data_IF_801271924626
#
_entry.id   IF_801271924626
#
_cell.length_a   1.000
_cell.length_b   1.000
_cell.length_c   1.000
_cell.angle_alpha   90.00
_cell.angle_beta   90.00
_cell.angle_gamma   90.00
#
_symmetry.space_group_name_H-M   'P 1'
#
loop_
_entity.id
_entity.type
_entity.pdbx_description
1 polymer ?
#
# COMPACT_ATOMS: atom_id res chain seq x y z
N UNK A 1 -10.88 -30.84 -15.06
CA UNK A 1 -9.83 -31.49 -14.36
C UNK A 1 -8.95 -30.33 -14.09
N UNK A 2 -8.67 -29.66 -12.90
CA UNK A 2 -8.08 -28.35 -12.73
C UNK A 2 -6.69 -29.40 -11.74
N UNK A 3 -5.59 -29.31 -12.34
CA UNK A 3 -4.28 -29.64 -12.26
C UNK A 3 -3.79 -29.01 -11.20
N UNK A 4 -3.42 -29.51 -9.59
CA UNK A 4 -2.77 -29.56 -8.50
C UNK A 4 -1.53 -28.63 -9.23
N UNK A 5 -1.10 -27.45 -8.94
CA UNK A 5 0.38 -26.64 -9.84
C UNK A 5 1.68 -27.87 -8.47
N UNK A 6 1.98 -28.50 -9.35
CA UNK A 6 3.38 -29.12 -8.44
C UNK A 6 4.36 -28.62 -8.13
N UNK A 7 5.05 -28.73 -7.14
CA UNK A 7 6.21 -27.65 -6.23
C UNK A 7 7.43 -27.59 -7.18
N UNK A 8 7.26 -27.00 -8.41
CA UNK A 8 8.40 -26.98 -9.17
C UNK A 8 8.51 -25.79 -10.16
N UNK A 9 7.75 -25.18 -9.85
CA UNK A 9 7.83 -23.18 -11.12
C UNK A 9 8.26 -22.61 -9.80
N UNK A 10 10.06 -22.46 -9.94
CA UNK A 10 10.56 -21.28 -9.27
C UNK A 10 9.74 -20.33 -10.24
N UNK A 11 9.21 -19.23 -9.32
CA UNK A 11 8.14 -18.43 -9.96
C UNK A 11 9.77 -17.01 -10.24
N UNK A 12 9.63 -17.03 -12.04
CA UNK A 12 9.81 -15.44 -12.36
C UNK A 12 9.24 -14.91 -11.97
N UNK A 13 9.39 -13.76 -11.06
CA UNK A 13 8.24 -13.12 -11.04
C UNK A 13 8.28 -12.18 -12.30
N UNK A 14 7.13 -12.35 -13.23
CA UNK A 14 6.58 -11.43 -14.22
C UNK A 14 6.14 -10.54 -13.68
N UNK A 15 7.26 -9.76 -13.62
CA UNK A 15 6.85 -8.10 -13.68
C UNK A 15 6.44 -7.40 -14.50
N UNK A 16 5.01 -7.30 -14.78
CA UNK A 16 4.69 -6.46 -15.52
C UNK A 16 5.58 -5.40 -16.40
N UNK A 17 5.58 -5.52 -17.67
CA UNK A 17 6.67 -5.43 -18.81
C UNK A 17 6.34 -3.68 -19.38
N UNK A 18 6.59 -2.73 -18.12
CA UNK A 18 7.12 -1.13 -17.57
C UNK A 18 8.36 -1.33 -19.01
N UNK A 19 9.44 -1.87 -19.08
CA UNK A 19 10.48 -2.22 -19.92
C UNK A 19 10.26 -1.37 -21.55
N UNK A 20 9.14 -1.12 -22.02
CA UNK A 20 9.19 -0.37 -23.21
C UNK A 20 9.38 0.87 -23.43
N UNK A 21 9.76 1.83 -22.60
CA UNK A 21 10.43 3.17 -22.38
C UNK A 21 11.56 3.45 -21.77
N UNK A 22 12.22 3.35 -23.20
CA UNK A 22 13.64 4.07 -22.83
C UNK A 22 14.56 4.50 -22.05
N UNK A 23 15.41 3.03 -21.59
CA UNK A 23 16.94 3.06 -21.18
C UNK A 23 17.52 4.23 -22.15
N UNK A 24 17.56 5.56 -22.04
CA UNK A 24 18.02 6.30 -22.68
C UNK A 24 19.95 5.80 -22.30
N UNK A 25 20.39 5.05 -23.52
CA UNK A 25 22.09 5.05 -22.65
C UNK A 25 23.13 6.37 -23.55
N UNK A 26 22.69 7.51 -21.61
CA UNK A 26 23.88 8.44 -21.08
C UNK A 26 23.64 8.31 -19.93
N UNK A 27 24.61 8.73 -19.74
CA UNK A 27 24.71 8.87 -17.95
C UNK A 27 23.90 10.22 -17.82
N UNK A 28 23.00 9.85 -16.75
CA UNK A 28 21.63 10.93 -16.39
C UNK A 28 22.71 12.51 -15.66
N UNK A 29 22.70 13.49 -16.98
CA UNK A 29 23.05 14.92 -16.23
C UNK A 29 22.18 15.18 -14.95
N UNK A 30 23.04 15.35 -13.45
CA UNK A 30 22.51 15.73 -12.20
C UNK A 30 21.24 16.59 -12.66
N UNK A 31 20.22 16.31 -12.00
CA UNK A 31 18.60 17.33 -12.37
C UNK A 31 18.72 17.83 -11.29
N UNK A 32 18.07 19.25 -11.10
CA UNK A 32 17.05 20.22 -10.14
C UNK A 32 15.78 19.22 -10.15
N UNK A 33 15.18 18.95 -8.66
CA UNK A 33 14.02 18.52 -8.16
C UNK A 33 13.82 19.74 -6.95
N UNK A 34 12.68 19.79 -6.99
CA UNK A 34 11.54 20.56 -6.39
C UNK A 34 11.75 20.03 -4.62
N UNK A 35 11.20 18.61 -4.99
CA UNK A 35 10.97 17.79 -4.02
C UNK A 35 11.54 16.39 -3.92
N UNK A 36 12.74 15.98 -3.00
CA UNK A 36 12.77 14.61 -2.58
C UNK A 36 12.14 13.68 -1.80
N UNK A 37 12.15 12.46 -1.98
CA UNK A 37 10.97 11.67 -1.35
C UNK A 37 11.68 10.38 -1.10
N UNK A 38 11.55 9.80 0.08
CA UNK A 38 12.76 8.67 0.69
C UNK A 38 11.43 7.85 0.89
N UNK A 39 11.56 6.60 0.04
CA UNK A 39 10.41 5.12 0.43
C UNK A 39 11.09 3.62 0.23
N UNK A 40 10.75 3.30 1.53
CA UNK A 40 10.88 2.26 2.14
C UNK A 40 10.16 1.58 0.86
N UNK A 41 9.21 1.88 0.46
CA UNK A 41 8.56 1.07 -0.65
C UNK A 41 9.08 1.13 -1.83
N UNK A 42 8.92 0.02 -2.69
CA UNK A 42 9.36 -0.32 -3.82
C UNK A 42 7.90 0.70 -4.96
N UNK A 43 8.76 1.53 -6.09
CA UNK A 43 7.94 2.10 -6.97
C UNK A 43 7.19 1.21 -8.15
N UNK A 44 7.72 -0.03 -8.23
CA UNK A 44 7.28 -1.11 -9.34
C UNK A 44 6.56 -2.48 -8.50
N UNK A 45 6.47 -2.12 -7.57
CA UNK A 45 5.77 -3.21 -6.31
C UNK A 45 4.44 -2.77 -6.14
N UNK A 46 3.60 -2.92 -5.14
CA UNK A 46 1.84 -3.10 -4.84
C UNK A 46 2.07 -1.41 -4.80
N UNK A 47 1.12 -1.33 -5.79
CA UNK A 47 0.37 0.14 -5.69
C UNK A 47 -0.30 0.90 -4.53
N UNK A 48 0.26 1.64 -3.98
CA UNK A 48 -0.26 2.02 -2.39
C UNK A 48 0.01 3.65 -2.57
N UNK A 49 -0.44 4.37 -1.25
CA UNK A 49 0.00 5.56 -1.00
C UNK A 49 0.59 6.66 -1.89
N UNK A 50 2.34 6.43 -1.40
CA UNK A 50 3.49 7.01 -2.30
C UNK A 50 2.68 7.30 -3.57
N UNK A 51 2.65 5.71 -4.05
CA UNK A 51 2.26 5.94 -5.79
C UNK A 51 1.26 6.89 -6.00
N UNK A 52 -0.10 7.00 -5.36
CA UNK A 52 -1.01 7.63 -5.35
C UNK A 52 -0.86 9.23 -5.22
N UNK A 53 -0.16 9.77 -4.13
CA UNK A 53 0.31 10.77 -4.07
C UNK A 53 1.35 11.49 -4.91
N UNK A 54 2.58 10.98 -4.87
CA UNK A 54 3.94 11.17 -5.53
C UNK A 54 3.23 11.73 -7.10
N UNK A 55 2.62 10.51 -7.52
CA UNK A 55 2.62 10.94 -9.18
C UNK A 55 1.22 11.37 -9.23
N UNK A 56 0.67 12.18 -8.26
CA UNK A 56 -0.45 13.59 -8.51
C UNK A 56 0.26 14.88 -7.99
N UNK A 57 1.54 15.00 -6.85
CA UNK A 57 1.92 15.79 -6.65
C UNK A 57 3.09 16.19 -7.90
N UNK A 58 3.47 15.26 -8.59
CA UNK A 58 4.38 15.46 -9.59
C UNK A 58 3.87 16.01 -11.00
N UNK A 59 2.89 16.43 -10.87
CA UNK A 59 2.06 17.44 -11.76
C UNK A 59 2.25 18.60 -11.97
N UNK A 60 3.10 19.33 -10.52
CA UNK A 60 3.13 20.31 -10.04
C UNK A 60 4.61 20.72 -9.64
N UNK A 61 5.46 19.81 -9.31
CA UNK A 61 7.00 19.39 -8.86
C UNK A 61 7.61 18.61 -9.35
N UNK A 62 8.29 18.73 -9.68
CA UNK A 62 9.62 17.93 -10.22
C UNK A 62 10.41 16.95 -9.08
N UNK A 63 9.89 15.85 -8.86
CA UNK A 63 10.23 14.74 -7.90
C UNK A 63 11.15 13.94 -7.82
N UNK A 64 12.55 13.72 -6.72
CA UNK A 64 12.98 12.38 -7.19
C UNK A 64 12.54 11.71 -6.33
N UNK A 65 12.25 10.40 -6.22
CA UNK A 65 11.70 9.44 -5.29
C UNK A 65 12.77 8.47 -5.14
N UNK A 66 13.70 8.22 -4.03
CA UNK A 66 14.64 7.67 -3.63
C UNK A 66 14.39 5.89 -2.65
N UNK A 67 14.54 5.42 -3.71
CA UNK A 67 13.98 3.86 -2.73
C UNK A 67 14.93 3.56 -1.74
N UNK A 68 14.95 2.72 -0.97
CA UNK A 68 16.15 1.71 -0.11
C UNK A 68 17.01 0.92 -0.82
N UNK A 69 17.58 0.93 -0.26
CA UNK A 69 19.49 -0.04 -1.24
C UNK A 69 18.89 -1.50 -1.26
N UNK A 70 18.90 -1.78 -1.94
CA UNK A 70 19.33 -3.60 -2.48
C UNK A 70 19.91 -4.12 -3.43
N UNK A 71 20.37 -5.19 -2.90
CA UNK A 71 21.30 -6.07 -3.77
C UNK A 71 22.62 -6.03 -3.93
N UNK A 72 23.33 -4.99 -2.83
CA UNK A 72 25.16 -4.72 -2.60
C UNK A 72 25.52 -5.45 -2.48
N UNK A 73 26.37 -6.09 -2.97
CA UNK A 73 27.50 -6.81 -2.40
C UNK A 73 28.92 -6.16 -1.88
N UNK A 74 29.58 -6.65 -1.26
CA UNK A 74 30.75 -5.57 -0.52
C UNK A 74 31.77 -5.71 -1.74
N UNK A 75 31.84 -6.30 -2.92
CA UNK A 75 32.35 -6.05 -3.41
C UNK A 75 31.91 -5.32 -4.77
N UNK A 76 31.20 -4.83 -4.51
CA UNK A 76 30.17 -4.12 -5.57
C UNK A 76 30.29 -2.32 -5.87
N UNK A 77 30.84 -1.67 -6.72
CA UNK A 77 30.96 0.05 -6.77
C UNK A 77 29.39 0.07 -6.45
N UNK A 78 29.37 1.41 -5.80
CA UNK A 78 28.23 1.94 -5.46
C UNK A 78 28.05 2.51 -6.54
N UNK A 79 26.31 2.49 -6.81
CA UNK A 79 25.69 2.48 -8.26
C UNK A 79 24.31 2.97 -7.82
N UNK A 80 23.33 3.66 -8.72
CA UNK A 80 22.13 3.30 -8.59
C UNK A 80 21.63 3.73 -9.91
N UNK A 81 20.18 2.72 -10.18
CA UNK A 81 19.19 2.57 -11.76
C UNK A 81 18.59 4.07 -11.45
N UNK A 82 17.70 4.72 -12.27
CA UNK A 82 17.16 5.99 -12.20
C UNK A 82 15.90 5.54 -13.45
N UNK A 83 15.02 5.38 -12.73
CA UNK A 83 13.80 4.89 -13.74
C UNK A 83 13.07 6.65 -13.84
N UNK A 84 12.85 6.89 -15.24
CA UNK A 84 12.40 8.06 -15.84
C UNK A 84 10.68 7.38 -16.07
N UNK A 85 9.90 8.00 -14.61
CA UNK A 85 8.26 7.73 -15.13
C UNK A 85 7.68 8.51 -16.08
N UNK A 86 7.88 9.71 -15.85
CA UNK A 86 7.60 11.26 -17.03
C UNK A 86 8.77 12.03 -16.45
N UNK A 87 8.66 13.24 -17.07
CA UNK A 87 9.64 14.60 -17.05
C UNK A 87 9.28 15.29 -15.90
N UNK A 88 8.57 14.88 -14.84
CA UNK A 88 8.59 15.52 -13.23
C UNK A 88 9.03 14.53 -12.39
N UNK A 89 8.54 12.72 -12.31
CA UNK A 89 9.00 11.85 -11.56
C UNK A 89 10.49 10.75 -12.06
N UNK A 90 10.97 10.88 -11.08
CA UNK A 90 12.25 9.79 -11.81
C UNK A 90 12.03 9.12 -10.22
N UNK A 91 12.74 7.72 -10.21
CA UNK A 91 13.09 7.21 -9.17
C UNK A 91 14.62 6.74 -8.90
N UNK A 92 14.99 6.57 -8.10
CA UNK A 92 16.37 6.18 -7.65
C UNK A 92 16.35 4.83 -7.02
N UNK A 93 16.53 3.89 -7.51
CA UNK A 93 17.09 2.65 -7.15
C UNK A 93 18.63 2.40 -6.52
N UNK A 94 18.98 2.54 -5.52
CA UNK A 94 20.20 2.56 -4.78
C UNK A 94 21.08 1.32 -4.68
N UNK A 95 21.83 1.19 -5.46
CA UNK A 95 22.78 -0.05 -4.81
C UNK A 95 24.22 0.12 -4.07
N UNK A 96 23.51 0.56 -3.37
CA UNK A 96 24.91 1.04 -2.19
C UNK A 96 24.72 0.09 -0.40
N UNK A 97 26.06 0.02 0.10
CA UNK A 97 25.50 -0.94 1.20
C UNK A 97 24.41 -0.43 2.36
N UNK A 98 24.06 0.65 2.71
CA UNK A 98 23.48 1.25 3.83
C UNK A 98 22.72 2.66 3.15
N UNK A 99 21.86 3.09 3.78
CA UNK A 99 21.21 4.16 3.57
C UNK A 99 22.05 5.66 3.77
N UNK A 100 22.98 5.38 5.02
CA UNK A 100 24.23 6.80 4.56
C UNK A 100 24.83 7.14 3.57
N UNK A 101 25.04 5.42 2.61
CA UNK A 101 25.84 5.60 1.93
C UNK A 101 24.92 6.05 0.55
N UNK A 102 24.08 6.13 0.24
CA UNK A 102 23.26 6.85 -1.13
C UNK A 102 23.99 8.16 -0.73
N UNK A 103 24.08 8.83 0.02
CA UNK A 103 25.09 10.56 -0.09
C UNK A 103 26.08 9.98 -1.57
N UNK A 104 26.97 8.98 -1.64
CA UNK A 104 27.94 8.86 -2.03
C UNK A 104 27.58 9.01 -3.79
N UNK A 105 26.55 8.27 -4.44
CA UNK A 105 25.60 8.55 -5.49
C UNK A 105 24.66 9.82 -6.04
N UNK A 106 24.69 10.42 -4.76
CA UNK A 106 24.18 11.19 -5.33
C UNK A 106 24.16 11.99 -6.23
N UNK A 107 25.46 12.73 -6.33
CA UNK A 107 25.91 13.85 -6.92
C UNK A 107 26.32 13.01 -8.65
N UNK A 108 25.71 12.39 -8.99
CA UNK A 108 25.25 11.36 -10.36
C UNK A 108 23.96 12.03 -11.00
N UNK A 109 23.22 12.11 -9.77
CA UNK A 109 21.63 12.26 -10.42
C UNK A 109 21.00 13.45 -9.25
N UNK A 110 21.75 14.31 -8.23
CA UNK A 110 20.85 15.39 -8.15
C UNK A 110 21.86 16.69 -8.71
N UNK A 111 21.82 17.92 -8.70
CA UNK A 111 22.59 18.84 -9.39
C UNK A 111 22.15 19.81 -8.05
N UNK A 112 21.47 19.60 -6.87
CA UNK A 112 21.04 20.38 -5.75
C UNK A 112 21.04 19.77 -4.31
N UNK A 113 21.46 20.04 -3.66
CA UNK A 113 20.93 19.84 -1.80
C UNK A 113 19.89 19.98 -1.41
N UNK A 114 19.27 21.24 -1.64
CA UNK A 114 18.98 22.31 -0.99
C UNK A 114 17.08 22.39 -2.06
N UNK A 115 16.28 21.06 -2.28
CA UNK A 115 15.54 21.23 -2.58
C UNK A 115 14.27 21.57 -1.50
N UNK A 116 12.98 22.18 -2.29
CA UNK A 116 12.16 22.85 -1.30
C UNK A 116 11.43 21.56 -0.35
N UNK A 117 11.47 20.42 -0.66
CA UNK A 117 10.51 19.62 0.41
C UNK A 117 11.50 18.40 0.50
N UNK A 118 11.48 17.71 1.21
CA UNK A 118 12.19 16.38 1.90
C UNK A 118 11.19 15.68 2.27
N UNK A 119 10.47 14.52 1.79
CA UNK A 119 9.53 14.04 2.24
C UNK A 119 9.80 12.67 2.55
N UNK A 120 9.91 12.08 3.75
CA UNK A 120 10.08 10.90 4.77
C UNK A 120 8.86 9.69 4.57
N UNK A 121 8.69 8.71 4.07
CA UNK A 121 8.05 7.68 4.03
C UNK A 121 8.22 6.82 5.33
N UNK A 122 9.84 7.08 5.54
CA UNK A 122 10.36 6.04 6.46
C UNK A 122 11.38 6.35 7.28
N UNK A 123 11.38 6.45 9.07
CA UNK A 123 12.54 7.13 9.72
C UNK A 123 13.54 6.17 9.17
N UNK A 124 13.84 5.24 8.18
CA UNK A 124 15.28 4.62 8.31
C UNK A 124 15.95 5.76 7.78
N UNK A 125 15.57 6.58 7.03
CA UNK A 125 16.36 7.70 5.71
C UNK A 125 16.39 8.70 6.81
N UNK A 126 16.28 8.66 8.15
CA UNK A 126 16.48 9.89 8.75
C UNK A 126 18.21 10.59 9.01
N UNK A 127 19.05 9.97 9.04
CA UNK A 127 20.27 9.96 8.45
C UNK A 127 20.60 11.37 6.75
N UNK A 128 19.58 11.36 5.72
CA UNK A 128 19.33 11.95 5.61
C UNK A 128 19.89 13.12 5.20
N UNK A 129 18.68 13.95 6.76
CA UNK A 129 18.91 15.16 7.09
C UNK A 129 19.76 15.84 6.69
N UNK A 130 20.51 15.15 6.97
CA UNK A 130 22.31 15.49 7.80
C UNK A 130 23.04 15.96 6.20
N UNK A 131 22.17 15.94 4.68
CA UNK A 131 23.18 15.84 3.10
C UNK A 131 22.41 16.77 2.83
N UNK A 132 20.98 16.88 3.11
CA UNK A 132 20.05 17.53 2.25
C UNK A 132 19.89 18.87 3.23
N UNK A 133 19.53 20.34 2.61
CA UNK A 133 19.50 21.48 3.22
C UNK A 133 17.76 21.82 2.68
N UNK A 134 16.71 21.15 3.51
CA UNK A 134 15.43 21.42 2.77
C UNK A 134 14.62 22.26 3.21
N UNK A 135 14.09 23.36 2.96
CA UNK A 135 13.48 24.74 2.88
C UNK A 135 11.91 23.73 4.16
N UNK A 136 11.14 22.17 4.06
CA UNK A 136 10.29 22.04 4.63
C UNK A 136 10.47 20.56 4.64
N UNK A 137 10.05 20.09 6.05
CA UNK A 137 10.22 18.63 6.47
C UNK A 137 9.26 17.93 6.18
N UNK A 138 8.65 17.25 5.42
CA UNK A 138 7.35 16.24 5.29
C UNK A 138 7.63 14.84 5.68
N UNK A 139 7.07 14.45 7.03
CA UNK A 139 6.66 12.77 7.61
C UNK A 139 5.57 12.47 7.33
N UNK A 140 5.25 11.64 6.33
CA UNK A 140 4.23 11.39 5.69
C UNK A 140 4.25 9.61 6.50
N UNK A 141 4.08 9.52 8.05
CA UNK A 141 3.91 8.26 8.53
C UNK A 141 2.22 7.63 8.41
N UNK A 142 2.93 6.55 7.64
CA UNK A 142 1.21 6.04 6.63
C UNK A 142 1.01 4.58 7.57
N UNK A 143 2.14 4.31 8.40
CA UNK A 143 2.12 3.06 9.50
C UNK A 143 3.32 3.31 10.27
N UNK A 144 2.79 2.34 11.55
CA UNK A 144 3.58 2.68 12.67
C UNK A 144 4.34 1.29 12.43
N UNK A 145 5.56 1.90 11.68
CA UNK A 145 7.21 1.16 11.26
C UNK A 145 7.29 0.00 12.40
N UNK A 146 7.56 0.76 13.67
CA UNK A 146 8.37 0.22 14.86
C UNK A 146 7.53 -0.98 15.24
N UNK A 147 6.62 -1.07 15.22
CA UNK A 147 5.75 -2.13 15.59
C UNK A 147 5.85 -3.18 14.54
N UNK A 148 6.45 -3.51 13.77
CA UNK A 148 6.06 -4.66 12.50
C UNK A 148 7.50 -5.19 12.61
N UNK A 149 6.97 -6.96 12.37
CA UNK A 149 7.81 -8.20 12.80
C UNK A 149 9.56 -7.76 12.35
N UNK A 150 10.19 -7.99 13.20
CA UNK A 150 11.72 -7.59 12.74
C UNK A 150 12.15 -6.30 12.47
N UNK A 151 11.26 -5.17 12.67
CA UNK A 151 11.84 -3.60 12.72
C UNK A 151 12.86 -3.77 13.39
N UNK A 152 13.84 -2.92 12.89
CA UNK A 152 15.23 -2.76 13.51
C UNK A 152 14.82 -2.34 14.75
N UNK A 153 15.83 -2.33 15.94
CA UNK A 153 15.37 -1.39 17.32
C UNK A 153 15.84 0.01 17.15
N UNK A 154 17.03 0.03 16.07
CA UNK A 154 17.24 1.56 15.89
C UNK A 154 16.07 2.58 15.23
N UNK A 155 15.31 1.95 14.60
CA UNK A 155 13.93 2.54 13.83
C UNK A 155 13.33 3.24 14.84
N UNK A 156 13.03 3.11 15.97
CA UNK A 156 12.91 3.74 17.38
C UNK A 156 13.06 5.22 17.51
N UNK A 157 14.65 5.31 17.62
CA UNK A 157 15.66 6.52 17.55
C UNK A 157 15.87 7.55 16.19
N UNK A 158 15.90 6.58 15.49
CA UNK A 158 15.61 7.05 14.02
C UNK A 158 14.01 8.17 13.74
N UNK A 159 12.83 7.54 14.43
CA UNK A 159 11.73 7.72 14.16
C UNK A 159 11.83 9.00 14.99
N UNK A 160 12.09 8.88 16.41
CA UNK A 160 12.15 10.00 17.22
C UNK A 160 13.12 11.46 16.89
N UNK A 161 14.26 11.12 15.91
CA UNK A 161 15.00 11.75 15.31
C UNK A 161 14.06 12.52 14.47
N UNK A 162 13.36 12.06 13.68
CA UNK A 162 13.21 12.78 12.14
C UNK A 162 11.38 13.07 12.66
N UNK A 163 10.87 12.95 13.76
CA UNK A 163 9.54 13.51 14.52
C UNK A 163 10.51 15.21 14.99
N UNK A 164 11.76 14.97 15.25
CA UNK A 164 12.05 16.16 16.34
C UNK A 164 12.39 17.42 15.11
N UNK A 165 13.01 16.88 13.74
CA UNK A 165 13.49 17.55 12.52
C UNK A 165 12.23 18.05 11.47
N UNK A 166 10.82 16.83 11.65
CA UNK A 166 10.24 17.52 10.68
C UNK A 166 9.45 18.77 10.93
N UNK A 167 8.94 19.81 10.05
CA UNK A 167 8.23 20.99 9.97
C UNK A 167 6.34 20.24 9.96
N UNK A 168 6.02 19.43 9.58
CA UNK A 168 5.26 18.41 9.07
C UNK A 168 4.92 16.90 9.36
N UNK A 169 3.98 16.74 10.05
CA UNK A 169 3.87 15.21 9.70
C UNK A 169 2.12 14.58 9.44
N UNK A 170 2.33 13.79 8.38
CA UNK A 170 1.37 13.47 7.91
C UNK A 170 0.56 12.28 8.52
N UNK A 171 -0.40 11.70 8.56
CA UNK A 171 -0.96 10.70 9.32
C UNK A 171 -1.39 9.50 8.54
N UNK A 172 -1.38 8.14 8.63
CA UNK A 172 -2.61 7.68 7.69
C UNK A 172 -3.89 6.70 7.67
N UNK A 173 -3.91 7.65 8.84
CA UNK A 173 -5.12 6.94 9.94
C UNK A 173 -5.62 7.57 11.18
N UNK A 174 -6.25 7.42 11.95
CA UNK A 174 -7.32 8.34 12.98
C UNK A 174 -6.72 7.66 14.11
N UNK A 175 -6.62 6.79 13.93
CA UNK A 175 -5.05 6.13 15.73
C UNK A 175 -4.44 6.28 15.27
N UNK A 176 -3.34 6.49 14.34
CA UNK A 176 -2.03 6.25 14.13
C UNK A 176 -1.64 8.37 14.66
N UNK A 177 -2.94 8.99 13.87
CA UNK A 177 -2.79 10.50 14.50
C UNK A 177 -2.91 10.91 16.07
N UNK A 178 -3.12 10.21 16.47
CA UNK A 178 -4.14 10.23 17.88
C UNK A 178 -3.06 9.77 18.85
N UNK A 179 -1.74 9.01 18.31
CA UNK A 179 -0.52 9.03 18.53
C UNK A 179 0.20 9.64 18.76
N UNK A 180 0.58 10.25 16.50
CA UNK A 180 1.77 10.89 16.82
C UNK A 180 1.39 12.57 17.00
N UNK A 181 0.30 12.72 17.36
CA UNK A 181 0.21 14.42 17.80
C UNK A 181 0.79 14.36 19.08
N UNK A 182 0.82 13.65 20.08
CA UNK A 182 0.80 14.04 21.47
C UNK A 182 2.82 14.36 21.68
N UNK A 183 3.17 14.19 20.11
CA UNK A 183 4.65 14.11 19.57
C UNK A 183 5.08 15.36 19.57
N UNK A 184 4.42 15.82 18.25
CA UNK A 184 4.57 17.22 17.80
C UNK A 184 3.57 17.57 17.88
N UNK A 185 3.21 19.08 17.25
CA UNK A 185 2.76 20.10 17.19
C UNK A 185 2.05 20.35 15.30
N UNK A 186 2.70 19.89 15.01
CA UNK A 186 2.11 20.42 13.34
C UNK A 186 1.35 18.89 12.95
N UNK A 187 0.89 18.24 13.56
CA UNK A 187 0.11 16.65 13.01
C UNK A 187 -1.08 16.71 12.19
N UNK A 188 -0.80 16.10 10.78
CA UNK A 188 -2.40 16.36 9.97
C UNK A 188 -2.77 15.08 9.80
N UNK A 189 -4.16 14.65 10.25
CA UNK A 189 -4.71 13.37 9.50
C UNK A 189 -5.26 13.36 8.07
N UNK A 190 -4.80 12.36 7.28
CA UNK A 190 -5.23 12.17 5.92
C UNK A 190 -5.29 10.43 6.12
N UNK A 191 -6.39 9.79 6.41
CA UNK A 191 -6.60 8.78 6.38
C UNK A 191 -6.43 8.18 4.54
N UNK A 192 -6.80 6.50 4.36
CA UNK A 192 -6.46 5.96 3.45
C UNK A 192 -7.78 6.66 2.27
N UNK A 193 -7.58 7.17 0.90
CA UNK A 193 -8.36 7.23 -0.10
C UNK A 193 -8.35 6.52 -1.08
N UNK A 194 -9.56 6.80 -2.10
CA UNK A 194 -9.50 6.30 -3.25
C UNK A 194 -9.38 6.73 -4.39
N UNK A 195 -9.20 5.64 -5.09
CA UNK A 195 -9.53 6.25 -6.52
C UNK A 195 -10.40 5.78 -7.61
N UNK A 196 -12.17 5.97 -7.19
CA UNK A 196 -13.36 5.78 -7.02
C UNK A 196 -13.65 5.58 -8.77
N UNK A 197 -13.40 6.23 -9.54
CA UNK A 197 -13.30 6.19 -11.05
C UNK A 197 -12.47 4.72 -11.50
N UNK A 198 -11.02 4.29 -10.67
CA UNK A 198 -10.51 2.94 -11.24
C UNK A 198 -11.71 2.06 -10.84
N UNK A 199 -12.20 2.04 -9.36
CA UNK A 199 -12.31 0.93 -8.73
C UNK A 199 -13.84 0.46 -9.12
N UNK A 200 -14.78 1.68 -9.47
CA UNK A 200 -16.21 1.77 -9.97
C UNK A 200 -15.98 1.03 -11.58
N UNK A 201 -15.50 0.31 -12.30
CA UNK A 201 -14.96 -0.38 -13.38
C UNK A 201 -15.53 -1.94 -12.76
N UNK A 202 -15.80 -1.91 -11.25
CA UNK A 202 -16.20 -3.26 -11.21
C UNK A 202 -17.85 -3.60 -11.71
N UNK A 203 -18.37 -2.15 -11.29
CA UNK A 203 -19.76 -1.83 -11.51
C UNK A 203 -19.87 -2.20 -13.08
N UNK A 204 -19.45 -1.73 -14.14
CA UNK A 204 -19.51 -1.65 -15.26
C UNK A 204 -19.29 -3.45 -15.87
N UNK A 205 -19.21 -3.12 -17.51
CA UNK A 205 -19.04 -4.52 -18.21
C UNK A 205 -17.62 -4.98 -18.68
N UNK A 206 -16.70 -5.16 -17.50
CA UNK A 206 -15.39 -5.59 -17.49
C UNK A 206 -15.66 -6.79 -17.60
N UNK A 207 -14.71 -7.41 -18.28
CA UNK A 207 -14.33 -9.12 -18.19
C UNK A 207 -13.85 -9.44 -16.56
N UNK A 208 -14.44 -10.65 -16.30
CA UNK A 208 -13.97 -11.34 -14.97
C UNK A 208 -12.84 -12.01 -15.73
N UNK A 209 -11.61 -12.32 -14.81
CA UNK A 209 -10.73 -13.10 -14.97
C UNK A 209 -10.87 -14.51 -15.09
N UNK A 210 -10.23 -14.96 -16.06
CA UNK A 210 -10.98 -16.56 -16.48
C UNK A 210 -10.34 -17.17 -14.95
N UNK A 211 -9.45 -16.69 -14.48
CA UNK A 211 -8.95 -18.04 -13.39
C UNK A 211 -9.59 -18.27 -12.06
N UNK A 212 -10.72 -17.06 -12.13
CA UNK A 212 -12.52 -16.87 -11.15
C UNK A 212 -13.36 -16.82 -11.49
N UNK A 213 -13.23 -16.89 -12.91
CA UNK A 213 -14.69 -17.00 -13.86
C UNK A 213 -15.58 -17.79 -13.41
N UNK A 214 -14.89 -18.97 -13.23
CA UNK A 214 -15.40 -20.54 -13.31
C UNK A 214 -15.74 -20.96 -11.59
N UNK A 215 -15.16 -20.29 -10.77
CA UNK A 215 -15.27 -20.35 -8.95
C UNK A 215 -16.59 -20.78 -8.40
N UNK A 216 -16.88 -21.99 -7.89
CA UNK A 216 -17.70 -21.77 -7.15
C UNK A 216 -18.29 -20.55 -6.17
N UNK A 217 -19.57 -20.27 -6.68
CA UNK A 217 -20.08 -19.03 -5.76
C UNK A 217 -20.69 -19.55 -4.66
N UNK A 218 -20.70 -18.94 -3.43
CA UNK A 218 -19.81 -17.56 -3.12
C UNK A 218 -18.52 -17.30 -3.51
N UNK A 219 -18.14 -16.06 -4.08
CA UNK A 219 -16.18 -16.22 -3.94
C UNK A 219 -15.83 -14.98 -3.04
N UNK A 220 -15.44 -15.51 -2.07
CA UNK A 220 -15.05 -14.00 -1.09
C UNK A 220 -13.83 -13.38 -0.97
N UNK A 221 -13.13 -12.50 -1.88
CA UNK A 221 -11.89 -12.08 -2.39
C UNK A 221 -11.11 -11.33 -1.50
N UNK A 222 -9.98 -11.35 -1.52
CA UNK A 222 -8.65 -10.53 -0.99
C UNK A 222 -8.02 -9.80 -1.75
N UNK A 223 -7.62 -8.82 -1.82
CA UNK A 223 -6.22 -8.38 -2.86
C UNK A 223 -5.45 -7.55 -1.64
N UNK A 224 -3.87 -7.80 -2.07
CA UNK A 224 -2.80 -7.12 -1.15
C UNK A 224 -1.88 -7.89 -0.95
N UNK A 225 -0.97 -7.22 -0.12
CA UNK A 225 -0.26 -8.02 0.18
C UNK A 225 -0.40 -9.07 1.35
N UNK A 226 0.53 -10.47 1.28
CA UNK A 226 0.13 -11.18 2.28
C UNK A 226 0.80 -11.52 2.96
N UNK A 227 1.07 -10.85 4.76
CA UNK A 227 1.80 -11.09 5.01
C UNK A 227 1.63 -11.28 6.94
N UNK A 228 2.37 -10.98 7.67
CA UNK A 228 2.03 -11.00 9.20
C UNK A 228 0.56 -10.59 9.93
N UNK A 229 0.23 -9.52 9.02
CA UNK A 229 -1.02 -8.93 9.42
C UNK A 229 -2.13 -9.75 8.92
N UNK A 230 -2.47 -10.57 8.15
CA UNK A 230 -2.97 -11.68 7.97
C UNK A 230 -3.38 -12.64 8.60
N UNK A 231 -4.38 -12.51 9.81
CA UNK A 231 -5.07 -13.96 10.02
C UNK A 231 -5.31 -15.24 9.88
N UNK A 232 -4.53 -16.01 9.18
CA UNK A 232 -4.03 -17.23 8.02
C UNK A 232 -5.50 -18.17 9.15
N UNK A 233 -4.94 -18.20 10.91
CA UNK A 233 -5.84 -19.07 11.48
C UNK A 233 -7.11 -18.44 11.18
N UNK A 234 -7.67 -17.64 10.66
CA UNK A 234 -8.92 -17.19 10.65
C UNK A 234 -9.50 -17.87 9.22
N UNK A 235 -8.57 -17.25 8.28
CA UNK A 235 -9.17 -17.72 6.82
C UNK A 235 -8.99 -19.49 6.78
N UNK A 236 -8.04 -20.05 7.45
CA UNK A 236 -8.00 -21.58 7.10
C UNK A 236 -9.79 -22.02 7.82
N UNK A 237 -9.77 -21.66 9.26
CA UNK A 237 -11.12 -22.26 9.63
C UNK A 237 -12.12 -22.47 9.09
N UNK A 238 -12.20 -20.51 8.82
CA UNK A 238 -13.25 -20.60 8.20
C UNK A 238 -13.75 -20.77 6.59
N UNK A 239 -12.74 -21.32 5.85
CA UNK A 239 -12.54 -22.18 5.06
C UNK A 239 -13.29 -23.70 5.02
N UNK A 240 -12.92 -23.66 5.94
CA UNK A 240 -12.63 -25.45 6.40
C UNK A 240 -14.31 -25.79 7.13
N UNK A 241 -14.89 -24.43 7.18
CA UNK A 241 -16.43 -24.72 8.00
C UNK A 241 -17.30 -24.35 6.36
N UNK A 242 -16.69 -24.11 5.50
CA UNK A 242 -17.88 -23.59 4.37
C UNK A 242 -17.08 -24.03 3.01
N UNK A 243 -16.86 -25.54 3.01
CA UNK A 243 -15.74 -26.34 1.82
C UNK A 243 -16.51 -25.91 0.63
N UNK A 244 -17.51 -25.35 0.38
CA UNK A 244 -18.75 -25.08 -0.99
C UNK A 244 -18.70 -23.23 -1.16
N UNK A 245 -17.77 -22.69 -0.53
CA UNK A 245 -16.99 -21.16 -0.53
C UNK A 245 -15.76 -20.96 -0.52
N UNK A 246 -15.45 -20.16 -2.30
CA UNK A 246 -14.43 -20.16 -2.52
C UNK A 246 -13.89 -18.97 -2.24
N UNK A 247 -12.27 -19.21 -1.16
CA UNK A 247 -11.61 -17.83 -1.01
C UNK A 247 -10.49 -17.60 -1.72
N UNK A 248 -10.62 -16.59 -2.20
CA UNK A 248 -9.66 -15.87 -3.42
C UNK A 248 -8.45 -15.01 -2.92
N UNK A 249 -7.11 -15.21 -2.78
CA UNK A 249 -6.27 -14.40 -2.05
C UNK A 249 -5.12 -13.96 -3.05
N UNK A 250 -5.62 -12.18 -3.74
CA UNK A 250 -4.74 -11.99 -4.41
C UNK A 250 -3.35 -11.11 -3.87
N UNK A 251 -1.92 -11.26 -4.19
CA UNK A 251 -0.85 -10.35 -3.80
C UNK A 251 0.43 -11.13 -3.91
N UNK A 252 1.42 -10.71 -3.36
CA UNK A 252 2.42 -11.06 -3.12
C UNK A 252 2.63 -11.63 -1.83
N UNK A 253 3.58 -12.78 -1.32
CA UNK A 253 3.79 -13.18 0.03
C UNK A 253 4.98 -12.04 0.33
N UNK A 254 4.94 -11.39 1.62
CA UNK A 254 6.32 -10.81 2.24
C UNK A 254 6.52 -11.18 3.89
N UNK A 255 7.10 -11.15 4.21
CA UNK A 255 7.92 -11.67 5.48
C UNK A 255 7.35 -12.87 6.07
N UNK A 256 6.20 -13.58 5.22
CA UNK A 256 6.02 -15.06 5.77
C UNK A 256 6.37 -15.72 4.38
N UNK A 257 6.45 -17.13 4.45
CA UNK A 257 6.99 -18.14 3.88
C UNK A 257 5.34 -18.89 3.14
N UNK A 258 5.90 -19.06 2.11
CA UNK A 258 4.39 -20.40 1.14
C UNK A 258 4.12 -21.45 2.40
N UNK A 259 4.92 -21.77 2.76
CA UNK A 259 4.60 -23.08 4.30
C UNK A 259 3.86 -22.51 4.75
N UNK A 260 3.77 -21.43 5.38
CA UNK A 260 2.83 -20.72 6.15
C UNK A 260 1.43 -20.65 5.76
N UNK A 261 1.15 -20.83 4.62
CA UNK A 261 -0.87 -20.44 4.41
C UNK A 261 -1.21 -21.96 4.37
N UNK A 262 -2.29 -21.26 4.83
CA UNK A 262 -3.55 -22.63 4.62
C UNK A 262 -3.79 -23.63 3.43
N UNK A 263 -3.26 -24.43 3.56
CA UNK A 263 -3.99 -25.48 2.35
C UNK A 263 -5.06 -26.39 2.36
N UNK A 264 -6.30 -25.62 2.03
CA UNK A 264 -7.62 -26.20 1.79
C UNK A 264 -7.99 -26.26 0.41
N UNK A 265 -9.06 -27.37 -0.16
CA UNK A 265 -9.18 -27.06 -1.32
C UNK A 265 -10.02 -25.79 -2.20
N UNK A 266 -10.60 -24.75 -0.96
CA UNK A 266 -11.18 -24.07 -1.38
C UNK A 266 -10.68 -22.65 -1.30
N UNK A 267 -9.04 -22.67 -1.15
CA UNK A 267 -8.32 -21.57 -0.75
C UNK A 267 -7.45 -21.11 -2.48
N UNK A 268 -7.44 -20.55 -2.99
CA UNK A 268 -6.76 -19.56 -4.00
C UNK A 268 -6.04 -18.50 -3.55
N UNK A 269 -4.60 -18.67 -4.01
CA UNK A 269 -3.51 -17.96 -3.94
C UNK A 269 -3.21 -18.04 -5.82
N UNK A 270 -3.69 -16.77 -6.10
CA UNK A 270 -3.03 -16.20 -7.12
C UNK A 270 -2.37 -15.11 -7.85
N UNK A 271 -1.41 -15.17 -6.53
CA UNK A 271 0.46 -14.84 -6.95
C UNK A 271 -0.50 -13.00 -7.09
N UNK A 272 0.87 -11.65 -7.37
CA UNK A 272 0.58 -10.50 -7.52
C UNK A 272 -0.16 -10.31 -8.82
N UNK A 273 -1.00 -8.98 -9.08
CA UNK A 273 -1.54 -9.19 -10.03
C UNK A 273 -1.02 -7.64 -10.12
N UNK A 274 -1.43 -6.69 -11.71
CA UNK A 274 -1.55 -5.07 -11.59
C UNK A 274 -2.81 -4.36 -11.03
N UNK A 275 -2.02 -3.21 -10.62
CA UNK A 275 -2.84 -2.38 -9.97
C UNK A 275 -4.52 -1.93 -11.03
N UNK A 276 -3.93 -1.98 -12.48
CA UNK A 276 -4.85 -1.81 -13.44
C UNK A 276 -6.14 -3.54 -13.62
N UNK A 277 -5.36 -4.63 -12.96
CA UNK A 277 -6.63 -5.67 -13.16
C UNK A 277 -6.97 -5.67 -11.62
N UNK A 278 -6.84 -5.28 -10.81
CA UNK A 278 -7.79 -5.25 -9.33
C UNK A 278 -9.18 -5.06 -10.20
N UNK A 279 -9.79 -4.01 -10.48
CA UNK A 279 -11.53 -3.82 -10.81
C UNK A 279 -11.93 -5.10 -11.65
N UNK A 280 -10.71 -5.72 -12.10
CA UNK A 280 -11.85 -7.01 -13.18
C UNK A 280 -12.25 -8.29 -12.34
N UNK A 281 -10.87 -8.09 -10.97
CA UNK A 281 -10.94 -9.21 -10.19
C UNK A 281 -12.22 -8.93 -9.04
N UNK A 282 -12.21 -7.92 -8.89
CA UNK A 282 -13.41 -7.36 -7.54
C UNK A 282 -14.67 -7.49 -8.30
N UNK A 283 -15.08 -7.39 -9.53
CA UNK A 283 -16.20 -7.57 -10.52
C UNK A 283 -16.95 -9.01 -10.25
N UNK A 284 -15.55 -10.13 -9.78
CA UNK A 284 -15.66 -11.38 -9.51
C UNK A 284 -15.81 -12.26 -7.95
N UNK A 285 -15.94 -10.78 -7.26
CA UNK A 285 -16.08 -11.00 -5.80
C UNK A 285 -17.46 -11.32 -5.46
N UNK A 286 -18.26 -11.80 -4.88
CA UNK A 286 -19.52 -11.51 -4.63
C UNK A 286 -19.39 -11.14 -2.94
N UNK A 287 -18.65 -11.55 -2.13
CA UNK A 287 -17.85 -10.94 -1.23
C UNK A 287 -16.75 -10.19 -0.40
N UNK A 288 -16.03 -9.07 -0.60
CA UNK A 288 -14.79 -8.93 -0.38
C UNK A 288 -14.26 -9.16 1.02
N UNK A 289 -13.13 -9.38 1.57
CA UNK A 289 -12.83 -9.48 2.73
C UNK A 289 -11.39 -8.97 3.18
N UNK A 290 -11.27 -8.40 4.23
CA UNK A 290 -10.13 -8.22 5.38
C UNK A 290 -10.37 -8.78 6.41
N UNK A 291 -9.35 -9.88 6.72
CA UNK A 291 -8.96 -10.98 7.62
C UNK A 291 -7.50 -10.63 7.71
N UNK A 292 -7.78 -9.56 9.02
CA UNK A 292 -6.51 -9.17 9.32
C UNK A 292 -6.47 -9.83 10.76
N UNK A 293 -5.20 -9.81 11.29
CA UNK A 293 -4.53 -10.38 12.45
C UNK A 293 -4.75 -8.79 13.25
N UNK A 294 -5.45 -9.04 14.95
CA UNK A 294 -5.92 -8.33 15.85
C UNK A 294 -4.32 -8.44 16.49
N UNK A 295 -2.92 -7.30 15.92
CA UNK A 295 -1.73 -7.25 16.34
C UNK A 295 -1.10 -6.06 16.84
N UNK A 296 -0.17 -5.86 16.64
CA UNK A 296 0.52 -4.29 17.22
C UNK A 296 0.94 -4.12 15.55
N UNK A 297 1.15 -4.96 14.75
CA UNK A 297 1.15 -4.31 13.40
C UNK A 297 0.09 -4.01 12.95
N UNK A 298 -1.15 -4.61 13.24
CA UNK A 298 -2.38 -3.85 12.70
C UNK A 298 -2.99 -2.86 13.61
N UNK A 299 -2.63 -2.61 14.50
CA UNK A 299 -3.07 -1.78 15.67
C UNK A 299 -3.36 -0.04 15.54
N UNK A 300 -2.82 0.22 14.59
CA UNK A 300 -2.68 1.77 13.85
C UNK A 300 -2.87 1.80 12.38
N UNK A 301 -3.53 0.63 11.28
CA UNK A 301 -3.60 0.74 10.02
C UNK A 301 -5.10 1.16 9.55
N UNK A 302 -5.09 1.48 8.60
CA UNK A 302 -6.50 1.91 7.85
C UNK A 302 -6.22 2.08 6.94
N UNK A 303 -6.92 0.51 6.01
CA UNK A 303 -7.03 0.01 5.55
C UNK A 303 -7.55 0.83 3.81
N UNK A 304 -6.78 1.15 3.30
CA UNK A 304 -7.04 1.40 1.91
C UNK A 304 -8.44 0.62 1.09
N UNK A 305 -8.18 -0.97 1.39
CA UNK A 305 -9.06 -1.98 0.89
C UNK A 305 -10.68 -1.62 1.19
N UNK A 306 -10.70 -1.19 2.04
CA UNK A 306 -12.13 -0.60 2.55
C UNK A 306 -12.32 0.07 1.10
N UNK A 307 -11.88 1.24 1.10
CA UNK A 307 -12.80 2.18 0.17
C UNK A 307 -12.60 2.02 -1.11
N UNK A 308 -11.74 0.80 -1.39
CA UNK A 308 -11.53 0.68 -2.84
C UNK A 308 -12.74 -0.74 -3.29
N UNK A 309 -12.96 -1.87 -1.63
CA UNK A 309 -14.03 -2.49 -1.96
C UNK A 309 -15.59 -1.83 -2.10
N UNK A 310 -15.54 -0.99 -1.58
CA UNK A 310 -17.05 0.06 -1.16
C UNK A 310 -17.07 0.79 -2.75
N UNK A 311 -15.94 1.55 -3.38
CA UNK A 311 -16.32 2.01 -4.99
C UNK A 311 -16.34 0.74 -5.89
N UNK A 312 -15.71 -0.05 -5.64
CA UNK A 312 -16.89 -1.82 -6.58
C UNK A 312 -17.34 -2.50 -5.57
N UNK A 313 -18.60 -1.32 -4.97
CA UNK A 313 -19.82 -1.68 -5.16
C UNK A 313 -19.92 -3.51 -3.89
N UNK A 314 -18.94 -3.81 -3.64
CA UNK A 314 -18.69 -5.18 -2.88
C UNK A 314 -19.33 -5.14 -1.40
N UNK A 315 -20.04 -6.09 -0.54
CA UNK A 315 -20.31 -6.46 0.48
C UNK A 315 -18.92 -6.13 1.51
N UNK A 316 -18.83 -5.89 2.56
CA UNK A 316 -17.65 -6.48 3.00
C UNK A 316 -17.00 -7.00 4.48
N UNK A 317 -16.47 -7.82 4.83
CA UNK A 317 -16.71 -8.24 5.97
C UNK A 317 -14.96 -8.17 6.50
N UNK A 318 -15.06 -7.42 7.65
CA UNK A 318 -13.92 -7.27 8.64
C UNK A 318 -13.26 -7.97 9.83
N UNK A 319 -12.19 -8.25 10.07
CA UNK A 319 -11.82 -8.41 11.45
C UNK A 319 -12.19 -6.87 11.92
N UNK A 320 -11.94 -6.90 13.34
CA UNK A 320 -12.31 -5.23 14.12
C UNK A 320 -10.95 -4.49 13.81
N UNK A 321 -10.47 -3.74 13.24
CA UNK A 321 -9.35 -3.24 12.96
C UNK A 321 -9.80 -1.87 13.48
N UNK A 322 -9.44 -1.00 14.83
CA UNK A 322 -9.64 -0.02 15.10
C UNK A 322 -10.30 0.87 14.59
N UNK A 323 -9.57 1.45 13.32
CA UNK A 323 -10.16 2.35 12.11
C UNK A 323 -11.21 2.24 11.20
N UNK A 324 -11.11 0.62 11.10
CA UNK A 324 -12.52 0.22 9.98
C UNK A 324 -14.01 0.02 11.04
N UNK A 325 -13.73 -0.08 12.64
CA UNK A 325 -14.28 -0.10 13.31
C UNK A 325 -15.35 1.15 13.43
N UNK A 326 -14.37 2.20 13.98
CA UNK A 326 -14.67 3.82 14.13
C UNK A 326 -15.33 4.45 12.93
N UNK A 327 -14.97 4.02 11.63
CA UNK A 327 -15.42 5.08 10.47
C UNK A 327 -16.34 3.93 10.06
N UNK A 328 -16.77 2.77 9.92
CA UNK A 328 -16.76 1.97 8.88
C UNK A 328 -17.62 0.87 9.13
N UNK A 329 -18.28 0.30 10.62
CA UNK A 329 -18.96 -0.43 11.62
C UNK A 329 -20.20 -0.19 10.91
N UNK A 330 -20.90 1.32 10.56
CA UNK A 330 -22.53 0.97 9.91
C UNK A 330 -22.67 0.17 8.48
N UNK A 331 -21.29 0.07 7.63
CA UNK A 331 -21.68 -0.58 6.40
C UNK A 331 -20.74 -1.50 5.99
N UNK A 332 -19.78 -2.08 7.21
CA UNK A 332 -18.86 -3.29 6.67
C UNK A 332 -19.22 -4.32 8.06
N UNK A 333 -19.40 -5.63 7.87
CA UNK A 333 -19.59 -6.64 8.44
C UNK A 333 -18.26 -6.63 9.33
N UNK A 334 -18.41 -6.92 10.95
CA UNK A 334 -17.30 -6.93 11.93
C UNK A 334 -17.63 -8.69 12.40
N UNK A 335 -16.23 -8.92 12.50
CA UNK A 335 -15.89 -10.22 13.25
C UNK A 335 -14.83 -10.28 13.60
N UNK A 336 -14.75 -11.41 14.68
CA UNK A 336 -13.72 -11.66 15.96
C UNK A 336 -13.48 -13.44 15.23
N UNK A 337 -14.53 -13.76 14.62
CA UNK A 337 -14.24 -15.56 15.40
C UNK A 337 -14.90 -16.06 13.42
N UNK A 338 -14.18 -17.12 13.37
CA UNK A 338 -14.76 -17.98 11.97
C UNK A 338 -16.04 -18.44 11.97
N UNK A 339 -16.72 -18.38 13.11
CA UNK A 339 -18.03 -18.67 13.25
C UNK A 339 -18.78 -17.44 12.82
N UNK A 340 -18.53 -16.62 13.47
CA UNK A 340 -19.21 -15.05 12.21
C UNK A 340 -18.87 -15.00 11.47
N UNK A 341 -17.89 -15.38 10.85
CA UNK A 341 -17.15 -14.74 9.77
C UNK A 341 -18.03 -16.24 8.72
N UNK A 342 -18.15 -17.28 8.77
CA UNK A 342 -19.11 -18.22 8.15
C UNK A 342 -21.12 -17.16 8.42
N UNK A 343 -20.85 -16.79 9.51
CA UNK A 343 -22.36 -16.42 9.44
C UNK A 343 -22.72 -15.41 8.71
N UNK A 344 -21.66 -14.32 8.49
CA UNK A 344 -21.28 -12.84 7.35
C UNK A 344 -21.50 -13.52 5.93
N UNK A 345 -20.71 -14.11 5.61
CA UNK A 345 -20.51 -15.42 4.60
C UNK A 345 -22.09 -15.56 3.89
N UNK A 346 -22.94 -16.34 4.62
CA UNK A 346 -24.00 -16.86 4.89
C UNK A 346 -24.96 -15.80 4.56
N UNK A 347 -25.19 -15.06 4.84
CA UNK A 347 -25.76 -13.71 5.70
C UNK A 347 -25.98 -13.00 4.20
N UNK A 348 -24.94 -12.22 3.96
CA UNK A 348 -24.50 -11.78 2.66
C UNK A 348 -25.11 -12.30 1.30
N UNK A 349 -24.60 -13.31 1.06
CA UNK A 349 -25.06 -13.88 -0.12
C UNK A 349 -25.82 -14.39 -0.15
N UNK A 350 -26.66 -14.75 0.86
CA UNK A 350 -28.40 -14.82 0.64
C UNK A 350 -28.63 -13.60 0.47
N UNK A 351 -28.72 -12.64 0.87
CA UNK A 351 -29.12 -11.64 0.83
C UNK A 351 -28.68 -10.36 -0.49
N UNK A 352 -27.67 -10.59 -1.30
CA UNK A 352 -27.16 -10.40 -2.18
C UNK A 352 -27.70 -9.72 -3.15
N UNK A 353 -29.21 -10.11 -3.81
CA UNK A 353 -30.18 -9.64 -4.54
C UNK A 353 -31.13 -8.16 -4.04
N UNK A 354 -30.90 -8.01 -2.34
CA UNK A 354 -32.15 -7.24 -1.57
C UNK A 354 -30.84 -5.89 -1.32
N UNK A 355 -29.23 -6.03 -1.01
CA UNK A 355 -28.40 -4.94 -0.70
C UNK A 355 -28.37 -4.42 -2.23
N UNK A 356 -28.43 -2.65 -1.51
CA UNK A 356 -27.89 -1.60 -2.64
C UNK A 356 -26.54 -0.98 -2.22
N UNK A 357 -25.38 -1.93 -1.72
CA UNK A 357 -23.98 -1.56 -1.65
C UNK A 357 -23.77 0.05 -1.92
N UNK A 358 -23.96 0.43 -2.92
CA UNK A 358 -23.93 1.34 -3.81
C UNK A 358 -24.51 3.02 -3.42
N UNK A 359 -25.81 2.52 -2.54
CA UNK A 359 -26.65 3.77 -2.25
C UNK A 359 -25.64 4.08 -0.29
N UNK A 360 -25.49 3.07 0.26
CA UNK A 360 -24.64 3.08 1.35
C UNK A 360 -23.36 3.61 1.31
N UNK A 361 -22.99 3.20 0.83
CA UNK A 361 -21.12 3.84 0.54
C UNK A 361 -21.29 4.74 -0.68
N UNK A 362 -22.03 5.80 -0.99
CA UNK A 362 -22.25 6.87 -1.63
C UNK A 362 -21.56 7.84 -1.02
N UNK A 363 -22.34 8.41 0.35
CA UNK A 363 -21.77 9.10 1.24
C UNK A 363 -20.59 9.15 1.61
N UNK A 364 -19.75 8.04 2.14
CA UNK A 364 -18.79 7.97 2.35
C UNK A 364 -17.32 8.25 0.75
N UNK A 365 -18.02 7.91 -0.28
CA UNK A 365 -16.82 7.88 -0.96
C UNK A 365 -17.06 9.16 -1.64
N UNK A 366 -18.29 9.89 -1.84
CA UNK A 366 -18.05 11.17 -2.51
C UNK A 366 -17.30 12.70 -1.93
N UNK A 367 -16.77 11.98 -0.64
CA UNK A 367 -15.68 13.20 0.18
C UNK A 367 -14.50 12.49 0.36
N UNK A 368 -14.23 11.31 -0.22
CA UNK A 368 -13.02 10.38 -0.26
C UNK A 368 -12.20 10.40 -1.61
N UNK A 369 -10.64 11.17 -1.91
CA UNK A 369 -10.26 11.34 -3.45
C UNK A 369 -8.89 11.30 -3.36
N UNK A 370 -8.17 10.42 -4.01
CA UNK A 370 -6.63 11.08 -4.01
C UNK A 370 -6.17 12.39 -4.03
N UNK A 371 -6.81 12.73 -5.38
CA UNK A 371 -6.76 14.23 -5.62
C UNK A 371 -6.90 15.14 -4.85
N UNK A 372 -8.18 15.16 -3.92
CA UNK A 372 -8.22 15.86 -3.03
C UNK A 372 -7.27 15.82 -1.66
N UNK A 373 -7.08 14.57 -1.35
CA UNK A 373 -6.04 14.28 -0.09
C UNK A 373 -4.29 15.37 -0.79
N UNK A 374 -4.37 14.37 -1.85
CA UNK A 374 -2.46 15.60 -2.65
C UNK A 374 -2.72 17.20 -2.11
N UNK A 375 -4.42 17.37 -3.03
CA UNK A 375 -3.98 18.73 -3.28
C UNK A 375 -4.55 19.75 -1.89
N UNK A 376 -5.04 18.81 -0.22
CA UNK A 376 -4.89 19.27 0.52
C UNK A 376 -3.72 19.66 1.35
N UNK A 377 -2.87 18.32 1.35
CA UNK A 377 -1.56 17.80 2.19
C UNK A 377 -0.53 18.23 1.07
N UNK A 378 -0.30 19.29 0.02
CA UNK A 378 0.30 20.43 -1.02
C UNK A 378 0.04 21.87 -0.68
N UNK A 379 -1.54 22.25 -0.21
CA UNK A 379 -1.68 23.27 0.34
C UNK A 379 -1.61 23.63 1.61
N UNK A 380 -1.10 22.82 2.12
CA UNK A 380 -0.22 22.71 3.89
C UNK A 380 0.75 22.89 3.75
N UNK A 381 1.80 22.18 3.24
CA UNK A 381 2.89 22.69 2.22
C UNK A 381 3.69 23.67 1.96
N UNK A 382 2.59 24.29 1.41
CA UNK A 382 2.52 25.68 1.02
C UNK A 382 2.74 26.63 2.15
N UNK A 383 1.75 26.27 3.34
CA UNK A 383 1.92 27.30 4.08
C UNK A 383 3.29 27.75 5.06
N UNK A 384 3.83 26.25 5.23
CA UNK A 384 5.55 26.27 5.96
C UNK A 384 6.85 26.63 4.91
N UNK A 385 6.49 26.44 3.52
CA UNK A 385 7.59 27.07 2.98
C UNK A 385 7.43 28.64 2.41
N UNK A 386 7.14 29.46 3.28
CA UNK A 386 7.36 31.21 2.95
C UNK A 386 8.16 31.54 3.95
#
# INVERSE_FOLDING_TARGET
MLTNLRPEQKNKLDVPDFNKNNAVNGYPTAQKYDMVVFCHLRWQFVYQRPQHLISRLSKNAKILLIEEPIGYDNHDESSGNLLVINENLHILQPKVKDIEAISIILPEYISNLNPSVGWFYSASFSPLLEVFDFETVVFDCMDELTLFKGAPKQLIDQEKYLMANADIVFTGGKSLYESKKQHHDNVYCFPSSVDQPHFAQALNGIEVPADIANLQAPVVGYFGVIDERIDLELLHETAKKLPNVSFVMIGPLAKIDQSDLPVEDNIYYLGMRSYNELPNYLKGFDIAMMPFAINDATKYISPTKTLEYMAAGKPIISTKITDVVRDYSICVNLVETADEFCEAITYLFDKRDQLSMELEYFDILKNTSWDATANKMESIIKTFAQ
#
